data_IF_571816408147
#
_entry.id   IF_571816408147
#
_cell.length_a   1.000
_cell.length_b   1.000
_cell.length_c   1.000
_cell.angle_alpha   90.00
_cell.angle_beta   90.00
_cell.angle_gamma   90.00
#
_symmetry.space_group_name_H-M   'P 1'
#
loop_
_entity.id
_entity.type
_entity.pdbx_description
1 polymer ?
2 non-polymer ?
3 non-polymer ?
4 water ?
#
# COMPACT_ATOMS: atom_id res chain seq x y z
N UNK A 7 -16.80 7.70 -15.29
CA UNK A 7 -17.07 6.45 -16.01
C UNK A 7 -15.79 5.85 -16.59
N UNK A 8 -15.34 6.38 -17.72
CA UNK A 8 -14.04 6.05 -18.29
C UNK A 8 -13.02 7.11 -17.85
N UNK A 9 -11.72 6.77 -17.97
CA UNK A 9 -10.69 7.62 -17.40
C UNK A 9 -10.41 8.83 -18.29
N UNK A 10 -10.55 8.68 -19.61
CA UNK A 10 -10.17 9.78 -20.50
C UNK A 10 -10.96 11.06 -20.24
N UNK A 11 -12.31 11.05 -20.19
CA UNK A 11 -12.98 12.33 -19.85
C UNK A 11 -12.55 12.90 -18.52
N UNK A 12 -12.37 12.05 -17.49
CA UNK A 12 -11.94 12.52 -16.18
C UNK A 12 -10.54 13.12 -16.23
N UNK A 13 -9.64 12.51 -17.02
CA UNK A 13 -8.29 13.06 -17.13
C UNK A 13 -8.30 14.40 -17.88
N UNK A 14 -9.13 14.52 -18.92
CA UNK A 14 -9.27 15.78 -19.63
C UNK A 14 -9.74 16.88 -18.70
N UNK A 15 -10.81 16.60 -17.94
CA UNK A 15 -11.28 17.56 -16.95
C UNK A 15 -10.21 17.86 -15.91
N UNK A 16 -9.49 16.81 -15.47
CA UNK A 16 -8.39 17.00 -14.52
C UNK A 16 -7.31 17.90 -15.11
N UNK A 17 -6.88 17.61 -16.34
CA UNK A 17 -5.88 18.43 -17.02
C UNK A 17 -6.37 19.86 -17.22
N UNK A 18 -7.65 20.02 -17.59
CA UNK A 18 -8.21 21.36 -17.76
C UNK A 18 -8.15 22.15 -16.46
N UNK A 19 -8.69 21.57 -15.39
CA UNK A 19 -8.82 22.32 -14.14
C UNK A 19 -7.46 22.81 -13.65
N UNK A 20 -6.42 21.96 -13.70
CA UNK A 20 -5.13 22.32 -13.12
C UNK A 20 -4.12 22.80 -14.16
N UNK A 21 -4.52 22.94 -15.42
CA UNK A 21 -3.71 23.52 -16.50
C UNK A 21 -2.49 22.63 -16.80
N UNK A 22 -2.78 21.42 -17.27
CA UNK A 22 -1.72 20.47 -17.55
C UNK A 22 -1.81 19.97 -18.99
N UNK A 23 -0.67 19.67 -19.59
CA UNK A 23 -0.64 19.11 -20.95
C UNK A 23 -1.51 17.86 -21.06
N UNK A 24 -1.93 17.54 -22.25
CA UNK A 24 -2.78 16.38 -22.48
C UNK A 24 -2.19 15.07 -22.01
N UNK A 25 -3.07 14.10 -21.77
CA UNK A 25 -2.67 12.79 -21.31
C UNK A 25 -3.27 11.68 -22.15
N UNK A 26 -2.43 10.77 -22.63
CA UNK A 26 -2.85 9.64 -23.45
C UNK A 26 -4.03 8.89 -22.83
N UNK A 31 -2.60 0.84 -21.77
CA UNK A 31 -1.43 1.71 -21.78
C UNK A 31 -1.51 2.77 -20.67
N UNK A 32 -0.50 3.62 -20.64
CA UNK A 32 -0.34 4.61 -19.57
C UNK A 32 0.10 5.94 -20.17
N UNK A 33 0.13 6.96 -19.33
CA UNK A 33 0.65 8.26 -19.71
C UNK A 33 1.47 8.82 -18.56
N UNK A 34 2.27 9.83 -18.88
CA UNK A 34 3.11 10.50 -17.90
C UNK A 34 2.96 12.00 -18.03
N UNK A 35 3.30 12.67 -16.95
CA UNK A 35 3.18 14.11 -16.87
C UNK A 35 4.30 14.59 -15.98
N UNK A 36 5.08 15.57 -16.43
CA UNK A 36 6.09 16.14 -15.57
C UNK A 36 5.47 17.19 -14.65
N UNK A 37 5.92 17.20 -13.40
CA UNK A 37 5.31 18.00 -12.34
C UNK A 37 6.40 18.83 -11.69
N UNK A 38 6.22 20.16 -11.69
CA UNK A 38 7.10 21.08 -10.98
C UNK A 38 8.56 20.95 -11.40
N UNK A 39 8.81 20.50 -12.64
CA UNK A 39 10.15 20.35 -13.18
C UNK A 39 11.02 19.41 -12.32
N UNK A 40 10.38 18.39 -11.72
CA UNK A 40 11.07 17.63 -10.68
C UNK A 40 10.68 16.16 -10.62
N UNK A 41 9.42 15.83 -10.91
CA UNK A 41 8.97 14.45 -10.86
C UNK A 41 8.22 14.09 -12.14
N UNK A 42 8.30 12.81 -12.49
CA UNK A 42 7.47 12.20 -13.53
C UNK A 42 6.42 11.35 -12.81
N UNK A 43 5.18 11.78 -12.89
CA UNK A 43 4.05 11.03 -12.36
C UNK A 43 3.43 10.24 -13.50
N UNK A 44 3.23 8.93 -13.29
CA UNK A 44 2.62 8.04 -14.28
C UNK A 44 1.15 7.85 -13.96
N UNK A 45 0.33 7.74 -15.01
CA UNK A 45 -1.11 7.54 -14.92
C UNK A 45 -1.44 6.26 -15.67
N UNK A 46 -1.85 5.23 -14.94
CA UNK A 46 -2.11 3.91 -15.52
C UNK A 46 -3.54 3.52 -15.25
N UNK A 47 -4.22 3.01 -16.28
CA UNK A 47 -5.57 2.49 -16.15
C UNK A 47 -5.46 0.98 -16.00
N UNK A 48 -5.71 0.51 -14.78
CA UNK A 48 -5.65 -0.93 -14.51
C UNK A 48 -6.78 -1.64 -15.24
N UNK A 49 -6.78 -2.97 -15.14
CA UNK A 49 -7.80 -3.75 -15.84
C UNK A 49 -9.13 -3.69 -15.11
N UNK A 50 -9.11 -3.61 -13.78
CA UNK A 50 -10.34 -3.68 -12.98
C UNK A 50 -10.81 -2.27 -12.55
N UNK A 51 -10.97 -1.41 -13.56
CA UNK A 51 -11.68 -0.12 -13.43
C UNK A 51 -11.05 0.77 -12.37
N UNK A 52 -9.72 0.77 -12.31
CA UNK A 52 -9.00 1.61 -11.37
C UNK A 52 -7.95 2.42 -12.11
N UNK A 53 -7.59 3.55 -11.50
CA UNK A 53 -6.51 4.40 -11.99
C UNK A 53 -5.37 4.34 -10.97
N UNK A 54 -4.19 3.96 -11.43
CA UNK A 54 -3.00 3.97 -10.59
C UNK A 54 -2.16 5.22 -10.84
N UNK A 55 -1.69 5.83 -9.77
CA UNK A 55 -0.64 6.84 -9.81
C UNK A 55 0.63 6.29 -9.19
N UNK A 56 1.74 6.46 -9.90
CA UNK A 56 3.04 6.00 -9.43
C UNK A 56 4.08 7.04 -9.79
N UNK A 57 5.07 7.22 -8.91
CA UNK A 57 6.15 8.15 -9.14
C UNK A 57 7.43 7.56 -8.55
N UNK A 58 8.51 7.62 -9.32
CA UNK A 58 9.85 7.28 -8.86
C UNK A 58 10.51 8.55 -8.34
N UNK A 59 10.91 8.52 -7.09
CA UNK A 59 11.42 9.69 -6.43
C UNK A 59 12.86 9.57 -5.99
N UNK A 60 13.47 8.39 -6.08
CA UNK A 60 14.84 8.27 -5.65
C UNK A 60 15.35 6.86 -5.89
N UNK A 61 16.44 6.53 -5.24
CA UNK A 61 17.03 5.23 -5.46
C UNK A 61 17.71 4.75 -4.21
N UNK A 62 17.76 3.43 -4.06
CA UNK A 62 18.44 2.81 -2.96
C UNK A 62 19.88 2.55 -3.35
N UNK A 63 20.80 2.78 -2.42
CA UNK A 63 22.19 2.40 -2.62
C UNK A 63 22.29 0.94 -3.07
N UNK A 64 23.34 0.63 -3.85
CA UNK A 64 23.44 -0.73 -4.40
C UNK A 64 23.71 -1.74 -3.31
N UNK A 65 24.49 -1.37 -2.29
CA UNK A 65 24.92 -2.35 -1.29
C UNK A 65 25.41 -1.58 -0.07
N UNK A 66 25.64 -2.32 1.01
CA UNK A 66 26.22 -1.75 2.21
C UNK A 66 25.18 -1.31 3.23
N UNK A 67 25.70 -0.69 4.32
CA UNK A 67 24.85 -0.25 5.41
C UNK A 67 23.80 0.74 4.93
N UNK A 68 24.14 1.54 3.92
CA UNK A 68 23.20 2.54 3.46
C UNK A 68 22.00 1.89 2.80
N UNK A 69 22.23 0.83 2.01
CA UNK A 69 21.10 0.06 1.49
C UNK A 69 20.23 -0.47 2.63
N UNK A 70 20.85 -1.09 3.65
CA UNK A 70 20.05 -1.68 4.72
C UNK A 70 19.25 -0.62 5.44
N UNK A 71 19.87 0.52 5.74
CA UNK A 71 19.14 1.61 6.38
C UNK A 71 17.93 2.03 5.56
N UNK A 72 18.10 2.17 4.24
CA UNK A 72 16.97 2.52 3.41
C UNK A 72 15.94 1.41 3.37
N UNK A 73 16.39 0.16 3.45
CA UNK A 73 15.47 -0.97 3.44
C UNK A 73 14.64 -1.01 4.71
N UNK A 74 15.25 -0.76 5.87
CA UNK A 74 14.51 -0.73 7.13
C UNK A 74 13.51 0.42 7.16
N UNK A 75 13.88 1.56 6.57
CA UNK A 75 12.95 2.68 6.44
C UNK A 75 11.78 2.33 5.53
N UNK A 76 12.06 1.70 4.39
CA UNK A 76 11.02 1.23 3.49
C UNK A 76 10.03 0.32 4.22
N UNK A 77 10.55 -0.70 4.91
CA UNK A 77 9.67 -1.71 5.47
C UNK A 77 8.73 -1.12 6.51
N UNK A 78 9.21 -0.14 7.27
CA UNK A 78 8.40 0.42 8.35
C UNK A 78 7.47 1.51 7.88
N UNK A 79 7.80 2.19 6.77
CA UNK A 79 7.02 3.34 6.36
C UNK A 79 5.62 2.93 5.93
N UNK A 80 5.45 1.70 5.49
CA UNK A 80 4.16 1.28 4.99
C UNK A 80 3.22 0.80 6.08
N UNK A 81 3.66 0.83 7.35
CA UNK A 81 2.81 0.38 8.45
C UNK A 81 1.79 1.44 8.84
N UNK A 82 2.21 2.69 8.92
CA UNK A 82 1.25 3.75 9.15
C UNK A 82 0.60 4.14 7.80
N UNK A 83 -0.37 5.05 7.84
CA UNK A 83 -1.06 5.44 6.61
C UNK A 83 -0.19 6.43 5.83
N UNK A 84 -0.01 6.14 4.54
CA UNK A 84 0.86 6.94 3.70
C UNK A 84 0.06 7.95 2.89
N UNK A 85 -1.07 7.52 2.36
CA UNK A 85 -2.01 8.42 1.71
C UNK A 85 -3.22 7.67 1.23
N UNK A 86 -4.10 8.41 0.56
CA UNK A 86 -5.28 7.87 -0.09
C UNK A 86 -4.93 6.77 -1.08
N UNK A 87 -5.94 6.01 -1.51
CA UNK A 87 -5.71 4.96 -2.49
C UNK A 87 -4.77 3.86 -2.03
N UNK A 88 -4.57 3.74 -0.72
CA UNK A 88 -3.55 2.85 -0.19
C UNK A 88 -2.21 3.14 -0.87
N UNK A 89 -1.85 4.43 -0.91
CA UNK A 89 -0.50 4.84 -1.26
C UNK A 89 0.50 3.97 -0.52
N UNK A 90 1.50 3.47 -1.24
CA UNK A 90 2.54 2.64 -0.64
C UNK A 90 3.89 2.95 -1.24
N UNK A 91 4.93 2.82 -0.42
CA UNK A 91 6.32 2.82 -0.85
C UNK A 91 6.77 1.43 -1.29
N UNK A 92 7.58 1.38 -2.33
CA UNK A 92 8.10 0.10 -2.80
C UNK A 92 9.41 0.33 -3.55
N UNK A 93 10.00 -0.78 -3.97
CA UNK A 93 11.19 -0.82 -4.79
C UNK A 93 10.86 -1.46 -6.12
N UNK A 94 11.27 -0.81 -7.21
CA UNK A 94 11.07 -1.39 -8.54
C UNK A 94 11.87 -2.68 -8.71
N UNK A 95 11.56 -3.47 -9.75
CA UNK A 95 12.23 -4.78 -9.91
C UNK A 95 13.73 -4.72 -10.11
N UNK A 96 14.27 -3.59 -10.57
CA UNK A 96 15.72 -3.46 -10.72
C UNK A 96 16.42 -3.28 -9.37
N UNK A 97 15.70 -3.37 -8.26
CA UNK A 97 16.31 -3.29 -6.95
C UNK A 97 16.83 -1.92 -6.56
N UNK A 98 16.60 -0.91 -7.39
CA UNK A 98 17.20 0.39 -7.13
C UNK A 98 16.16 1.48 -6.93
N UNK A 99 15.14 1.57 -7.79
CA UNK A 99 14.29 2.74 -7.82
C UNK A 99 13.24 2.72 -6.72
N UNK A 100 13.17 3.82 -5.97
CA UNK A 100 12.19 3.97 -4.90
C UNK A 100 10.91 4.57 -5.49
N UNK A 101 9.77 3.91 -5.24
CA UNK A 101 8.52 4.24 -5.90
C UNK A 101 7.41 4.46 -4.88
N UNK A 102 6.62 5.49 -5.12
CA UNK A 102 5.39 5.79 -4.40
C UNK A 102 4.25 5.56 -5.38
N UNK A 103 3.31 4.71 -4.99
CA UNK A 103 2.20 4.37 -5.88
C UNK A 103 0.96 4.01 -5.08
N UNK A 104 -0.19 4.16 -5.74
CA UNK A 104 -1.49 3.76 -5.23
C UNK A 104 -2.47 3.74 -6.39
N UNK A 105 -3.65 3.20 -6.13
CA UNK A 105 -4.70 3.11 -7.12
C UNK A 105 -6.06 3.28 -6.45
N UNK A 106 -7.04 3.75 -7.22
CA UNK A 106 -8.42 3.96 -6.77
C UNK A 106 -9.36 3.55 -7.88
N UNK A 107 -10.54 3.03 -7.56
CA UNK A 107 -11.52 2.72 -8.61
C UNK A 107 -11.95 3.99 -9.30
N UNK A 108 -12.00 3.94 -10.63
CA UNK A 108 -12.44 5.13 -11.36
C UNK A 108 -13.89 5.48 -11.05
N UNK A 109 -14.68 4.47 -10.67
CA UNK A 109 -16.09 4.66 -10.35
C UNK A 109 -16.32 5.80 -9.35
N UNK A 110 -15.40 5.98 -8.41
CA UNK A 110 -15.55 6.98 -7.34
C UNK A 110 -14.66 8.17 -7.53
N UNK A 111 -14.13 8.35 -8.73
CA UNK A 111 -13.23 9.45 -9.02
C UNK A 111 -13.95 10.49 -9.85
N UNK A 112 -13.74 11.76 -9.50
CA UNK A 112 -14.04 12.89 -10.38
C UNK A 112 -12.93 13.91 -10.23
N UNK A 113 -13.06 15.02 -10.97
CA UNK A 113 -11.95 15.95 -11.16
C UNK A 113 -11.46 16.53 -9.85
N UNK A 114 -12.39 16.76 -8.91
CA UNK A 114 -12.05 17.46 -7.67
C UNK A 114 -11.12 16.62 -6.80
N UNK A 115 -11.51 15.38 -6.50
CA UNK A 115 -10.71 14.58 -5.60
C UNK A 115 -9.58 13.83 -6.29
N UNK A 116 -9.66 13.62 -7.60
CA UNK A 116 -8.44 13.32 -8.35
C UNK A 116 -7.42 14.43 -8.16
N UNK A 117 -7.89 15.67 -8.01
CA UNK A 117 -6.97 16.79 -7.83
C UNK A 117 -6.37 16.80 -6.42
N UNK A 118 -7.19 16.51 -5.40
CA UNK A 118 -6.65 16.37 -4.04
C UNK A 118 -5.67 15.20 -3.96
N UNK A 119 -5.93 14.12 -4.70
CA UNK A 119 -5.07 12.95 -4.61
C UNK A 119 -3.72 13.23 -5.28
N UNK A 120 -3.75 13.94 -6.41
CA UNK A 120 -2.55 14.42 -7.08
C UNK A 120 -1.70 15.29 -6.16
N UNK A 121 -2.32 16.26 -5.48
CA UNK A 121 -1.55 17.09 -4.56
C UNK A 121 -1.06 16.30 -3.36
N UNK A 122 -1.81 15.29 -2.92
CA UNK A 122 -1.32 14.47 -1.81
C UNK A 122 -0.07 13.68 -2.19
N UNK A 123 -0.05 13.07 -3.38
CA UNK A 123 1.07 12.20 -3.70
C UNK A 123 2.33 13.03 -3.99
N UNK A 124 2.17 14.20 -4.62
CA UNK A 124 3.32 15.07 -4.81
C UNK A 124 3.86 15.50 -3.45
N UNK A 125 2.96 15.85 -2.53
CA UNK A 125 3.39 16.25 -1.20
C UNK A 125 4.16 15.12 -0.51
N UNK A 126 3.65 13.89 -0.59
CA UNK A 126 4.29 12.76 0.10
C UNK A 126 5.61 12.37 -0.57
N UNK A 127 5.67 12.44 -1.90
CA UNK A 127 6.92 12.26 -2.61
C UNK A 127 8.02 13.14 -2.02
N UNK A 128 7.77 14.46 -1.98
CA UNK A 128 8.79 15.40 -1.52
C UNK A 128 9.23 15.07 -0.10
N UNK A 129 8.29 14.69 0.75
CA UNK A 129 8.64 14.31 2.12
C UNK A 129 9.51 13.04 2.12
N UNK A 130 9.20 12.07 1.26
CA UNK A 130 9.93 10.80 1.31
C UNK A 130 11.28 10.93 0.63
N UNK A 131 11.32 11.62 -0.52
CA UNK A 131 12.61 11.94 -1.12
C UNK A 131 13.54 12.60 -0.09
N UNK A 132 13.02 13.58 0.65
CA UNK A 132 13.82 14.25 1.67
C UNK A 132 14.30 13.26 2.70
N UNK A 133 13.39 12.43 3.24
CA UNK A 133 13.78 11.53 4.33
C UNK A 133 14.86 10.54 3.87
N UNK A 134 14.69 9.97 2.66
CA UNK A 134 15.69 9.04 2.14
C UNK A 134 17.02 9.72 1.82
N UNK A 135 16.98 10.92 1.23
CA UNK A 135 18.23 11.65 0.98
C UNK A 135 18.93 12.01 2.27
N UNK A 136 18.18 12.26 3.34
CA UNK A 136 18.85 12.59 4.59
C UNK A 136 19.58 11.40 5.21
N UNK A 137 19.40 10.17 4.72
CA UNK A 137 20.19 9.07 5.27
C UNK A 137 21.68 9.22 5.01
N UNK A 138 22.05 9.94 3.94
CA UNK A 138 23.44 10.01 3.48
C UNK A 138 23.90 11.47 3.37
N UNK A 139 23.56 12.30 4.35
CA UNK A 139 23.86 13.73 4.29
C UNK A 139 25.08 14.13 5.15
N UNK A 140 25.79 13.18 5.74
CA UNK A 140 26.91 13.51 6.61
C UNK A 140 28.21 13.53 5.82
N UNK A 141 28.97 14.60 5.98
CA UNK A 141 30.25 14.78 5.31
C UNK A 141 31.37 14.69 6.33
N UNK A 142 32.39 13.90 6.03
CA UNK A 142 33.57 13.87 6.89
C UNK A 142 34.71 14.68 6.28
N UNK B 7 -20.06 2.70 16.92
CA UNK B 7 -19.48 3.35 15.75
C UNK B 7 -20.43 3.25 14.55
N UNK B 8 -20.27 4.16 13.58
CA UNK B 8 -21.22 4.28 12.48
C UNK B 8 -21.26 3.07 11.56
N UNK B 9 -20.26 2.19 11.60
CA UNK B 9 -20.18 1.07 10.66
C UNK B 9 -20.40 -0.27 11.37
N UNK B 10 -20.73 -0.24 12.65
CA UNK B 10 -21.10 -1.45 13.36
C UNK B 10 -22.21 -2.25 12.67
N UNK B 11 -23.30 -1.65 12.16
CA UNK B 11 -24.33 -2.48 11.50
C UNK B 11 -23.82 -3.19 10.27
N UNK B 12 -22.98 -2.53 9.46
CA UNK B 12 -22.39 -3.21 8.31
C UNK B 12 -21.54 -4.40 8.74
N UNK B 13 -20.70 -4.23 9.75
CA UNK B 13 -19.88 -5.34 10.22
C UNK B 13 -20.76 -6.48 10.72
N UNK B 14 -21.78 -6.16 11.52
CA UNK B 14 -22.65 -7.20 12.06
C UNK B 14 -23.42 -7.90 10.95
N UNK B 15 -23.72 -7.20 9.85
CA UNK B 15 -24.34 -7.86 8.72
C UNK B 15 -23.33 -8.66 7.93
N UNK B 16 -22.09 -8.16 7.86
CA UNK B 16 -21.02 -8.90 7.20
C UNK B 16 -20.73 -10.22 7.93
N UNK B 17 -20.51 -10.16 9.24
CA UNK B 17 -20.37 -11.38 10.04
C UNK B 17 -21.53 -12.34 9.78
N UNK B 18 -22.74 -11.92 10.17
CA UNK B 18 -23.93 -12.76 10.06
C UNK B 18 -24.12 -13.31 8.64
N UNK B 19 -23.74 -12.56 7.61
CA UNK B 19 -23.77 -13.14 6.27
C UNK B 19 -22.79 -14.31 6.13
N UNK B 20 -21.68 -14.27 6.86
CA UNK B 20 -20.56 -15.17 6.63
C UNK B 20 -20.38 -16.18 7.76
N UNK B 21 -21.41 -16.39 8.60
CA UNK B 21 -21.37 -17.36 9.70
C UNK B 21 -20.23 -17.03 10.69
N UNK B 22 -20.17 -15.77 11.12
CA UNK B 22 -19.07 -15.29 11.93
C UNK B 22 -19.54 -14.58 13.20
N UNK B 23 -18.70 -14.58 14.24
CA UNK B 23 -19.08 -13.90 15.46
C UNK B 23 -19.26 -12.41 15.24
N UNK B 24 -20.10 -11.76 16.05
CA UNK B 24 -20.12 -10.30 16.07
C UNK B 24 -18.81 -9.73 16.56
N UNK B 25 -18.62 -8.45 16.30
CA UNK B 25 -17.35 -7.77 16.50
C UNK B 25 -17.58 -6.48 17.29
N UNK B 26 -16.87 -6.36 18.42
CA UNK B 26 -16.77 -5.18 19.28
C UNK B 26 -17.22 -3.87 18.62
N UNK B 31 -13.17 1.63 18.15
CA UNK B 31 -11.77 1.25 18.08
C UNK B 31 -11.55 0.16 17.03
N UNK B 32 -11.19 -1.05 17.48
CA UNK B 32 -10.94 -2.14 16.55
C UNK B 32 -11.48 -3.44 17.10
N UNK B 33 -11.73 -4.38 16.19
CA UNK B 33 -12.17 -5.72 16.52
C UNK B 33 -11.16 -6.73 16.01
N UNK B 34 -11.15 -7.90 16.64
CA UNK B 34 -10.31 -9.00 16.21
C UNK B 34 -11.18 -10.21 15.94
N UNK B 35 -10.90 -10.88 14.82
CA UNK B 35 -11.62 -12.05 14.35
C UNK B 35 -10.62 -13.17 14.06
N UNK B 36 -10.77 -14.31 14.72
CA UNK B 36 -9.90 -15.44 14.41
C UNK B 36 -10.42 -16.19 13.18
N UNK B 37 -9.55 -16.38 12.19
CA UNK B 37 -9.93 -16.84 10.87
C UNK B 37 -9.24 -18.17 10.59
N UNK B 38 -10.05 -19.18 10.25
CA UNK B 38 -9.57 -20.54 9.88
C UNK B 38 -8.62 -21.13 10.92
N UNK B 39 -8.74 -20.69 12.17
CA UNK B 39 -7.85 -21.14 13.27
C UNK B 39 -6.38 -20.98 12.88
N UNK B 40 -6.06 -19.89 12.20
CA UNK B 40 -4.67 -19.68 11.79
C UNK B 40 -4.26 -18.20 11.84
N UNK B 41 -5.21 -17.29 11.61
CA UNK B 41 -4.94 -15.86 11.49
C UNK B 41 -5.87 -15.01 12.35
N UNK B 42 -5.31 -14.04 13.06
CA UNK B 42 -6.05 -13.05 13.83
C UNK B 42 -6.21 -11.81 12.95
N UNK B 43 -7.36 -11.68 12.30
CA UNK B 43 -7.65 -10.55 11.44
C UNK B 43 -8.26 -9.41 12.24
N UNK B 44 -7.68 -8.22 12.11
CA UNK B 44 -8.14 -7.05 12.83
C UNK B 44 -8.98 -6.16 11.92
N UNK B 45 -10.04 -5.59 12.48
CA UNK B 45 -10.88 -4.59 11.82
C UNK B 45 -10.73 -3.30 12.60
N UNK B 46 -10.35 -2.22 11.92
CA UNK B 46 -10.18 -0.94 12.60
C UNK B 46 -10.95 0.15 11.88
N UNK B 47 -11.67 0.96 12.65
CA UNK B 47 -12.27 2.20 12.14
C UNK B 47 -11.21 3.30 12.24
N UNK B 48 -10.72 3.77 11.10
CA UNK B 48 -9.71 4.82 11.08
C UNK B 48 -10.33 6.18 11.38
N UNK B 49 -9.46 7.16 11.65
CA UNK B 49 -9.86 8.55 11.81
C UNK B 49 -10.12 9.25 10.47
N UNK B 50 -10.12 8.50 9.36
CA UNK B 50 -10.41 9.02 8.03
C UNK B 50 -11.75 8.49 7.51
N UNK B 51 -12.65 8.10 8.41
CA UNK B 51 -13.88 7.39 8.07
C UNK B 51 -13.60 6.21 7.15
N UNK B 52 -12.60 5.41 7.53
CA UNK B 52 -12.23 4.26 6.72
C UNK B 52 -12.20 3.00 7.59
N UNK B 53 -12.33 1.86 6.94
CA UNK B 53 -12.15 0.57 7.58
C UNK B 53 -10.78 0.01 7.19
N UNK B 54 -9.98 -0.33 8.20
CA UNK B 54 -8.67 -0.95 8.02
C UNK B 54 -8.72 -2.40 8.48
N UNK B 55 -8.40 -3.32 7.58
CA UNK B 55 -8.07 -4.70 7.90
C UNK B 55 -6.56 -4.88 8.01
N UNK B 56 -6.10 -5.55 9.05
CA UNK B 56 -4.69 -5.81 9.28
C UNK B 56 -4.50 -7.24 9.77
N UNK B 57 -3.44 -7.89 9.32
CA UNK B 57 -3.07 -9.19 9.88
C UNK B 57 -1.54 -9.30 9.94
N UNK B 58 -1.03 -9.74 11.09
CA UNK B 58 0.38 -10.08 11.24
C UNK B 58 0.57 -11.56 10.90
N UNK B 59 1.35 -11.85 9.85
CA UNK B 59 1.44 -13.21 9.35
C UNK B 59 2.80 -13.86 9.61
N UNK B 60 3.71 -13.17 10.29
CA UNK B 60 5.05 -13.69 10.42
C UNK B 60 5.97 -12.61 10.93
N UNK B 61 7.27 -12.93 10.96
CA UNK B 61 8.24 -12.01 11.50
C UNK B 61 9.56 -12.09 10.77
N UNK B 62 10.27 -10.98 10.81
CA UNK B 62 11.59 -10.89 10.20
C UNK B 62 12.59 -11.39 11.21
N UNK B 63 13.61 -12.11 10.73
CA UNK B 63 14.75 -12.43 11.58
C UNK B 63 15.31 -11.17 12.21
N UNK B 64 15.70 -11.28 13.48
CA UNK B 64 16.15 -10.13 14.25
C UNK B 64 17.36 -9.43 13.61
N UNK B 65 18.25 -10.17 12.96
CA UNK B 65 19.47 -9.58 12.43
C UNK B 65 20.11 -10.55 11.47
N UNK B 66 21.12 -10.07 10.76
CA UNK B 66 21.87 -10.95 9.89
C UNK B 66 21.36 -10.93 8.47
N UNK B 67 21.91 -11.84 7.67
CA UNK B 67 21.64 -11.84 6.24
C UNK B 67 20.22 -12.28 5.93
N UNK B 68 19.61 -13.08 6.81
CA UNK B 68 18.22 -13.49 6.59
C UNK B 68 17.28 -12.31 6.81
N UNK B 69 17.56 -11.46 7.79
CA UNK B 69 16.82 -10.22 7.92
C UNK B 69 16.89 -9.40 6.62
N UNK B 70 18.09 -9.24 6.07
CA UNK B 70 18.23 -8.38 4.89
C UNK B 70 17.49 -9.01 3.73
N UNK B 71 17.54 -10.34 3.62
CA UNK B 71 16.76 -10.97 2.57
C UNK B 71 15.27 -10.74 2.79
N UNK B 72 14.79 -10.77 4.04
CA UNK B 72 13.40 -10.46 4.28
C UNK B 72 13.07 -9.02 3.89
N UNK B 73 13.97 -8.09 4.21
CA UNK B 73 13.76 -6.68 3.89
C UNK B 73 13.68 -6.47 2.37
N UNK B 74 14.52 -7.16 1.63
CA UNK B 74 14.49 -7.03 0.17
C UNK B 74 13.19 -7.55 -0.41
N UNK B 75 12.71 -8.70 0.08
CA UNK B 75 11.39 -9.18 -0.31
C UNK B 75 10.30 -8.19 0.13
N UNK B 76 10.40 -7.66 1.33
CA UNK B 76 9.42 -6.66 1.77
C UNK B 76 9.39 -5.45 0.83
N UNK B 77 10.55 -4.97 0.43
CA UNK B 77 10.54 -3.70 -0.31
C UNK B 77 9.98 -3.87 -1.72
N UNK B 78 10.17 -5.06 -2.31
CA UNK B 78 9.68 -5.30 -3.65
C UNK B 78 8.23 -5.72 -3.69
N UNK B 79 7.71 -6.27 -2.60
CA UNK B 79 6.37 -6.84 -2.61
C UNK B 79 5.34 -5.80 -3.01
N UNK B 80 5.50 -4.56 -2.53
CA UNK B 80 4.47 -3.56 -2.75
C UNK B 80 4.55 -2.88 -4.12
N UNK B 81 5.55 -3.23 -4.95
CA UNK B 81 5.57 -2.69 -6.31
C UNK B 81 4.46 -3.30 -7.16
N UNK B 82 4.28 -4.61 -7.10
CA UNK B 82 3.17 -5.25 -7.77
C UNK B 82 1.84 -4.90 -7.07
N UNK B 83 0.73 -5.14 -7.76
CA UNK B 83 -0.56 -5.12 -7.09
C UNK B 83 -0.64 -6.29 -6.09
N UNK B 84 -1.02 -6.01 -4.85
CA UNK B 84 -1.29 -7.09 -3.89
C UNK B 84 -2.80 -7.14 -3.70
N UNK B 85 -3.37 -8.30 -4.00
CA UNK B 85 -4.81 -8.42 -4.12
C UNK B 85 -5.35 -7.52 -5.22
N UNK B 86 -6.42 -6.78 -4.90
CA UNK B 86 -6.97 -5.79 -5.83
C UNK B 86 -5.99 -4.66 -6.05
N UNK B 87 -5.48 -4.07 -4.97
CA UNK B 87 -4.61 -2.93 -5.02
C UNK B 87 -4.64 -2.17 -3.70
N UNK B 88 -5.61 -2.51 -2.86
CA UNK B 88 -5.77 -1.88 -1.54
C UNK B 88 -5.31 -2.83 -0.44
N UNK B 89 -4.02 -3.16 -0.51
CA UNK B 89 -3.33 -3.96 0.50
C UNK B 89 -1.85 -3.67 0.35
N UNK B 90 -1.13 -3.57 1.47
CA UNK B 90 0.31 -3.42 1.40
C UNK B 90 0.95 -4.19 2.55
N UNK B 91 2.19 -4.60 2.31
CA UNK B 91 3.02 -5.26 3.29
C UNK B 91 3.88 -4.24 4.02
N UNK B 92 4.09 -4.47 5.31
CA UNK B 92 4.90 -3.58 6.13
C UNK B 92 5.47 -4.33 7.30
N UNK B 93 6.44 -3.70 7.94
CA UNK B 93 7.05 -4.13 9.17
C UNK B 93 6.44 -3.33 10.31
N UNK B 94 6.14 -3.99 11.41
CA UNK B 94 5.53 -3.33 12.54
C UNK B 94 6.54 -2.43 13.24
N UNK B 95 6.07 -1.45 14.02
CA UNK B 95 6.99 -0.64 14.84
C UNK B 95 7.97 -1.45 15.66
N UNK B 96 7.65 -2.69 16.01
CA UNK B 96 8.62 -3.44 16.80
C UNK B 96 9.77 -3.99 15.93
N UNK B 97 9.72 -3.80 14.61
CA UNK B 97 10.80 -4.24 13.76
C UNK B 97 10.83 -5.73 13.47
N UNK B 98 9.88 -6.50 13.98
CA UNK B 98 9.84 -7.95 13.83
C UNK B 98 8.66 -8.42 12.99
N UNK B 99 7.45 -8.02 13.34
CA UNK B 99 6.25 -8.62 12.77
C UNK B 99 6.00 -8.12 11.37
N UNK B 100 5.69 -9.06 10.47
CA UNK B 100 5.32 -8.75 9.11
C UNK B 100 3.80 -8.56 9.06
N UNK B 101 3.34 -7.50 8.41
CA UNK B 101 1.94 -7.10 8.49
C UNK B 101 1.39 -6.91 7.10
N UNK B 102 0.21 -7.46 6.86
CA UNK B 102 -0.56 -7.19 5.65
C UNK B 102 -1.76 -6.35 6.06
N UNK B 103 -1.99 -5.24 5.37
CA UNK B 103 -2.99 -4.28 5.81
C UNK B 103 -3.43 -3.41 4.63
N UNK B 104 -4.68 -2.97 4.69
CA UNK B 104 -5.26 -2.17 3.63
C UNK B 104 -6.42 -1.36 4.18
N UNK B 105 -6.67 -0.21 3.54
CA UNK B 105 -7.72 0.73 3.93
C UNK B 105 -8.73 0.89 2.80
N UNK B 106 -9.97 1.20 3.18
CA UNK B 106 -11.03 1.53 2.22
C UNK B 106 -12.07 2.40 2.90
N UNK B 107 -12.55 3.46 2.25
CA UNK B 107 -13.58 4.31 2.89
C UNK B 107 -14.88 3.56 3.11
N UNK B 108 -15.51 3.78 4.27
CA UNK B 108 -16.80 3.18 4.54
C UNK B 108 -17.84 3.58 3.52
N UNK B 109 -17.69 4.77 2.92
CA UNK B 109 -18.68 5.36 2.03
C UNK B 109 -19.31 4.33 1.10
N UNK B 110 -18.49 3.60 0.35
CA UNK B 110 -18.99 2.59 -0.57
C UNK B 110 -18.81 1.16 -0.06
N UNK B 111 -18.39 0.98 1.19
CA UNK B 111 -18.27 -0.38 1.70
C UNK B 111 -19.68 -0.93 1.92
N UNK B 112 -19.97 -2.07 1.29
CA UNK B 112 -21.18 -2.83 1.54
C UNK B 112 -20.79 -4.23 2.01
N UNK B 113 -21.79 -4.99 2.49
CA UNK B 113 -21.52 -6.34 2.97
C UNK B 113 -21.01 -7.23 1.85
N UNK B 114 -21.38 -6.96 0.61
CA UNK B 114 -20.91 -7.78 -0.50
C UNK B 114 -19.40 -7.62 -0.71
N UNK B 115 -18.95 -6.39 -0.94
CA UNK B 115 -17.55 -6.17 -1.29
C UNK B 115 -16.63 -6.22 -0.06
N UNK B 116 -17.18 -6.05 1.14
CA UNK B 116 -16.43 -6.40 2.34
C UNK B 116 -16.18 -7.91 2.42
N UNK B 117 -16.97 -8.71 1.70
CA UNK B 117 -16.74 -10.15 1.68
C UNK B 117 -15.63 -10.52 0.70
N UNK B 118 -15.68 -9.94 -0.49
CA UNK B 118 -14.60 -10.16 -1.46
C UNK B 118 -13.27 -9.67 -0.91
N UNK B 119 -13.28 -8.57 -0.15
CA UNK B 119 -12.05 -8.06 0.44
C UNK B 119 -11.55 -9.00 1.54
N UNK B 120 -12.43 -9.39 2.45
CA UNK B 120 -12.04 -10.25 3.55
C UNK B 120 -11.46 -11.58 3.04
N UNK B 121 -11.99 -12.10 1.91
CA UNK B 121 -11.38 -13.31 1.35
C UNK B 121 -10.06 -12.99 0.67
N UNK B 122 -9.89 -11.77 0.19
CA UNK B 122 -8.66 -11.47 -0.51
C UNK B 122 -7.50 -11.28 0.46
N UNK B 123 -7.73 -10.60 1.59
CA UNK B 123 -6.61 -10.39 2.50
C UNK B 123 -6.16 -11.71 3.12
N UNK B 124 -7.09 -12.64 3.35
CA UNK B 124 -6.70 -13.94 3.90
C UNK B 124 -5.91 -14.72 2.87
N UNK B 125 -6.35 -14.69 1.62
CA UNK B 125 -5.63 -15.36 0.55
C UNK B 125 -4.22 -14.78 0.38
N UNK B 126 -4.10 -13.46 0.30
CA UNK B 126 -2.78 -12.87 0.18
C UNK B 126 -1.94 -13.17 1.42
N UNK B 127 -2.57 -13.23 2.60
CA UNK B 127 -1.86 -13.60 3.83
C UNK B 127 -1.19 -14.96 3.66
N UNK B 128 -1.94 -15.96 3.19
CA UNK B 128 -1.36 -17.30 2.99
C UNK B 128 -0.22 -17.26 1.97
N UNK B 129 -0.39 -16.49 0.91
CA UNK B 129 0.64 -16.40 -0.10
C UNK B 129 1.94 -15.84 0.48
N UNK B 130 1.86 -14.73 1.21
CA UNK B 130 3.07 -14.09 1.69
C UNK B 130 3.68 -14.81 2.88
N UNK B 131 2.86 -15.47 3.70
CA UNK B 131 3.43 -16.29 4.74
C UNK B 131 4.34 -17.35 4.14
N UNK B 132 3.85 -18.03 3.10
CA UNK B 132 4.65 -19.06 2.44
C UNK B 132 5.91 -18.45 1.84
N UNK B 133 5.77 -17.31 1.15
CA UNK B 133 6.93 -16.71 0.47
C UNK B 133 8.02 -16.34 1.46
N UNK B 134 7.65 -15.73 2.59
CA UNK B 134 8.68 -15.38 3.55
C UNK B 134 9.27 -16.62 4.20
N UNK B 135 8.47 -17.65 4.41
CA UNK B 135 9.03 -18.86 5.02
C UNK B 135 9.96 -19.58 4.05
N UNK B 136 9.80 -19.37 2.75
CA UNK B 136 10.71 -20.02 1.82
C UNK B 136 12.11 -19.39 1.81
N UNK B 137 12.30 -18.25 2.46
CA UNK B 137 13.65 -17.70 2.58
C UNK B 137 14.58 -18.56 3.43
N UNK B 138 14.07 -19.44 4.28
CA UNK B 138 14.90 -20.16 5.25
C UNK B 138 14.57 -21.66 5.29
N UNK B 139 14.55 -22.31 4.13
CA UNK B 139 14.12 -23.72 4.10
C UNK B 139 15.24 -24.70 3.80
N UNK B 140 16.45 -24.23 3.57
CA UNK B 140 17.54 -25.14 3.23
C UNK B 140 18.20 -25.63 4.52
N UNK B 141 18.51 -26.91 4.57
CA UNK B 141 19.11 -27.57 5.71
C UNK B 141 20.44 -28.15 5.29
N UNK B 142 21.50 -27.80 6.01
CA UNK B 142 22.83 -28.25 5.63
C UNK B 142 23.22 -29.50 6.41
X LIG C 1 6.05 -6.37 20.87
X LIG C 1 5.38 -7.63 20.39
X LIG C 1 5.59 -6.03 22.28
X LIG C 1 7.55 -6.62 20.83
X LIG C 1 5.61 -5.21 19.99
X LIG D 1 18.12 -11.78 -3.15
X LIG D 1 17.68 -12.95 -5.81
X LIG D 1 17.28 -14.57 -3.39
X LIG D 1 14.95 -13.72 -4.98
X LIG D 1 15.39 -12.50 -2.36
X LIG D 1 15.84 -10.91 -4.78
X LIG D 1 19.91 -11.86 -5.05
X LIG D 1 19.42 -13.75 -2.04
X LIG D 1 17.09 -11.27 -0.86
X LIG D 1 17.60 -9.31 -3.75
X LIG D 1 18.83 -15.24 -5.40
X LIG D 1 16.12 -14.66 -1.08
X LIG D 1 13.17 -13.70 -3.04
X LIG D 1 13.73 -11.71 -6.09
X LIG D 1 15.98 -14.17 -7.34
X LIG D 1 15.57 -16.21 -4.49
X LIG D 1 14.13 -10.26 -2.90
X LIG D 1 17.15 -10.72 -7.03
#
# INVERSE_FOLDING_TARGET
GPLGSMNTIQPLLDEFCRLNELPPLILEDGNRCQLLVDDRFVLYFTATEDDALMLSVAFGGLEKSGELRVRGLELLARANYQRVGSGNLALSLAPNGRQLVLAGRQPTEHLNSANLTVWFHEIIEQTELWQARFAMLDQDLSATSNHEQSHVQPLRV
GPLGSMNTIQPLLDEFCRLNELPPLILEDGNRCQLLVDDRFVLYFTATEDDALMLSVAFGGLEKSGELRVRGLELLARANYQRVGSGNLALSLAPNGRQLVLAGRQPTEHLNSANLTVWFHEIIEQTELWQARFAMLDQDLSATSNHEQSHVQPLRV
PO4 P O1 O2 O3 O4
TBR TA1 TA2 TA3 TA4 TA5 TA6 BR1 BR2 BR3 BR4 BR5 BR6 BR7 BR8 BR9 BRA BRB BRC
#
